data_IF_860466395322
#
_entry.id   IF_860466395322
#
_cell.length_a   1.000
_cell.length_b   1.000
_cell.length_c   1.000
_cell.angle_alpha   90.00
_cell.angle_beta   90.00
_cell.angle_gamma   90.00
#
_symmetry.space_group_name_H-M   'P 1'
#
loop_
_entity.id
_entity.type
_entity.pdbx_description
1 polymer ?
#
# COMPACT_ATOMS: atom_id res chain seq x y z
N UNK A 1 14.64 2.89 1.81
CA UNK A 1 14.08 4.51 1.69
C UNK A 1 12.45 3.57 2.12
N UNK A 2 11.87 4.64 2.81
CA UNK A 2 10.64 4.70 3.18
C UNK A 2 9.38 4.60 2.12
N UNK A 3 8.03 4.49 2.34
CA UNK A 3 7.14 4.18 1.25
C UNK A 3 6.57 6.11 1.75
N UNK A 4 6.30 6.86 0.84
CA UNK A 4 5.84 7.93 1.16
C UNK A 4 4.46 8.40 1.72
N UNK A 5 3.18 7.12 1.96
CA UNK A 5 1.99 6.55 2.27
C UNK A 5 2.29 5.11 3.04
N UNK A 6 0.98 5.32 4.01
CA UNK A 6 0.65 4.09 4.44
C UNK A 6 -0.17 3.13 3.90
N UNK A 7 0.01 2.43 3.48
CA UNK A 7 -0.93 1.17 2.46
C UNK A 7 -1.36 0.31 3.65
N UNK A 8 -2.42 -0.18 3.29
CA UNK A 8 -3.07 -1.63 4.29
C UNK A 8 -2.27 -2.97 4.23
N UNK A 9 -2.14 -3.41 5.15
CA UNK A 9 -1.27 -4.45 4.74
C UNK A 9 0.06 -4.32 4.75
N UNK A 10 0.73 -3.02 5.05
CA UNK A 10 1.99 -2.77 4.78
C UNK A 10 3.03 -3.81 5.28
N UNK A 11 3.85 -4.06 4.19
CA UNK A 11 4.78 -5.43 4.36
C UNK A 11 6.18 -4.65 5.05
N UNK A 12 6.29 -3.71 5.62
CA UNK A 12 7.97 -2.95 5.65
C UNK A 12 8.62 -3.92 6.50
N UNK A 13 7.37 -4.15 7.21
CA UNK A 13 8.10 -5.08 9.04
C UNK A 13 8.99 -6.28 8.56
N UNK A 14 8.37 -7.02 7.54
CA UNK A 14 8.61 -8.36 6.76
C UNK A 14 9.49 -8.30 5.91
N UNK A 15 9.74 -7.04 5.37
CA UNK A 15 11.01 -6.78 4.29
C UNK A 15 11.77 -7.66 4.48
N UNK A 16 12.53 -7.42 5.31
CA UNK A 16 13.92 -8.17 5.07
C UNK A 16 13.68 -9.40 5.95
N UNK A 17 12.64 -10.18 5.69
CA UNK A 17 12.60 -11.66 5.77
C UNK A 17 12.06 -12.04 4.60
N UNK A 18 11.29 -11.14 3.62
CA UNK A 18 11.27 -11.49 2.28
C UNK A 18 12.54 -11.17 1.37
N UNK A 19 13.51 -10.26 1.42
CA UNK A 19 14.63 -10.00 0.90
C UNK A 19 15.28 -11.01 1.28
N UNK A 20 15.39 -11.72 2.81
CA UNK A 20 16.47 -12.66 2.94
C UNK A 20 15.97 -14.16 2.53
N UNK A 21 14.69 -14.33 1.76
CA UNK A 21 14.18 -15.25 1.63
C UNK A 21 14.39 -15.33 0.07
N UNK A 22 14.50 -14.30 -0.62
CA UNK A 22 14.53 -13.75 -2.03
C UNK A 22 15.95 -13.77 -2.37
N UNK A 23 16.69 -13.17 -1.77
CA UNK A 23 18.36 -13.20 -1.93
C UNK A 23 19.03 -12.27 -3.12
N UNK A 24 19.64 -12.08 -3.49
CA UNK A 24 20.24 -11.55 -4.77
C UNK A 24 19.63 -12.16 -5.80
N UNK A 25 18.57 -11.35 -6.77
CA UNK A 25 17.69 -12.26 -7.79
C UNK A 25 17.89 -10.88 -8.99
N UNK A 26 18.47 -11.45 -10.19
CA UNK A 26 18.59 -10.96 -11.22
C UNK A 26 17.36 -9.63 -11.76
N UNK A 27 15.69 -10.59 -11.66
CA UNK A 27 14.84 -9.97 -11.61
C UNK A 27 13.29 -10.15 -10.55
N UNK A 28 13.17 -8.89 -10.18
CA UNK A 28 12.02 -8.87 -9.00
C UNK A 28 10.70 -8.79 -9.60
N UNK A 29 9.65 -9.13 -9.45
CA UNK A 29 7.96 -9.13 -9.78
C UNK A 29 7.43 -8.57 -8.32
N UNK A 30 6.85 -7.41 -8.12
CA UNK A 30 5.62 -7.38 -7.22
C UNK A 30 4.44 -7.35 -7.50
N UNK A 31 3.44 -8.21 -7.91
CA UNK A 31 2.30 -7.97 -8.70
C UNK A 31 0.95 -6.98 -7.81
N UNK A 32 1.11 -6.68 -6.65
CA UNK A 32 0.44 -6.27 -5.97
C UNK A 32 1.16 -5.04 -5.11
N UNK A 33 1.33 -3.83 -5.32
CA UNK A 33 2.45 -3.26 -5.77
C UNK A 33 1.98 -2.50 -3.99
N UNK A 34 1.06 -1.79 -4.03
CA UNK A 34 0.82 -0.51 -3.18
C UNK A 34 1.94 0.12 -2.68
N UNK A 35 2.03 0.34 -1.79
CA UNK A 35 3.16 1.49 -1.05
C UNK A 35 4.64 1.30 -1.60
N UNK A 36 5.31 0.09 -2.27
CA UNK A 36 6.21 -0.55 -2.14
C UNK A 36 7.55 -0.39 -1.32
N UNK A 37 6.88 -0.68 -0.13
CA UNK A 37 7.44 -0.95 0.90
C UNK A 37 8.22 -2.42 0.90
N UNK A 38 8.25 -3.53 0.64
CA UNK A 38 9.06 -4.68 0.48
C UNK A 38 10.11 -4.07 -1.05
N UNK A 39 9.61 -3.43 -2.00
CA UNK A 39 11.02 -3.12 -3.07
C UNK A 39 11.93 -1.86 -2.28
N UNK A 40 11.58 -1.12 -1.84
CA UNK A 40 12.30 -0.07 -1.05
C UNK A 40 12.94 -0.52 -0.15
N UNK A 41 12.93 -1.71 0.67
CA UNK A 41 14.09 -2.02 1.47
C UNK A 41 14.82 -3.76 0.52
N UNK A 42 14.87 -3.18 -0.74
CA UNK A 42 15.78 -3.92 -1.61
C UNK A 42 17.51 -3.81 -1.11
N UNK A 43 18.26 -4.85 0.17
CA UNK A 43 19.47 -4.69 0.42
C UNK A 43 20.51 -4.92 -0.73
N UNK A 44 20.05 -5.30 -2.20
CA UNK A 44 20.89 -5.10 -3.09
C UNK A 44 21.06 -4.81 -3.99
N UNK A 45 21.68 -3.92 -5.01
CA UNK A 45 21.55 -3.19 -5.99
C UNK A 45 20.60 -3.49 -6.45
N UNK A 46 19.60 -2.62 -7.51
CA UNK A 46 18.64 -3.40 -8.19
C UNK A 46 18.71 -3.42 -9.56
N UNK A 47 18.26 -4.43 -9.98
CA UNK A 47 18.45 -4.90 -11.81
C UNK A 47 16.80 -4.83 -12.45
N UNK A 48 16.80 -5.59 -12.99
CA UNK A 48 15.32 -5.89 -13.57
C UNK A 48 14.43 -5.74 -12.43
N UNK A 49 12.92 -4.79 -12.75
CA UNK A 49 12.16 -4.80 -11.54
C UNK A 49 11.31 -4.57 -12.27
N UNK A 50 9.82 -4.93 -11.58
CA UNK A 50 8.39 -5.26 -12.41
C UNK A 50 7.58 -5.05 -11.09
N UNK A 51 6.73 -3.71 -11.18
CA UNK A 51 5.71 -3.25 -10.29
C UNK A 51 4.34 -3.79 -10.82
N UNK A 52 3.45 -4.11 -10.21
CA UNK A 52 1.71 -3.82 -11.07
C UNK A 52 1.22 -3.31 -9.63
N UNK A 53 -0.03 -2.77 -10.24
CA UNK A 53 -1.06 -2.24 -9.00
C UNK A 53 -2.44 -2.27 -10.04
N UNK A 54 -3.42 -2.96 -9.38
CA UNK A 54 -4.58 -2.73 -10.23
C UNK A 54 -5.27 -1.51 -9.75
N UNK A 55 -5.29 -0.72 -8.86
CA UNK A 55 -5.45 0.78 -8.90
C UNK A 55 -4.73 1.84 -9.24
N UNK A 56 -5.92 2.17 -10.32
CA UNK A 56 -5.18 3.34 -11.46
C UNK A 56 -4.18 4.85 -10.18
N UNK A 57 -4.93 5.05 -9.36
CA UNK A 57 -4.30 6.02 -8.90
C UNK A 57 -3.13 5.53 -7.98
N UNK A 58 -2.46 4.33 -7.68
CA UNK A 58 -1.39 4.03 -7.35
C UNK A 58 -0.50 3.82 -8.34
N UNK A 59 -0.74 3.31 -9.65
CA UNK A 59 -0.29 3.16 -10.67
C UNK A 59 0.62 4.65 -11.49
N UNK A 60 -0.86 5.59 -11.03
CA UNK A 60 -0.45 6.86 -11.78
C UNK A 60 0.75 7.57 -10.73
N UNK A 61 0.14 7.73 -9.22
CA UNK A 61 1.24 7.68 -8.51
C UNK A 61 2.68 7.58 -8.63
N UNK A 62 3.04 6.20 -8.70
CA UNK A 62 4.47 5.68 -8.83
C UNK A 62 5.02 5.94 -10.16
N UNK A 63 4.03 6.56 -11.46
CA UNK A 63 4.68 6.57 -12.81
C UNK A 63 4.75 8.16 -12.81
N UNK A 64 4.07 9.02 -11.93
CA UNK A 64 3.91 10.37 -11.96
C UNK A 64 5.30 10.56 -11.48
N UNK A 65 5.88 10.18 -10.08
CA UNK A 65 6.65 10.53 -9.40
C UNK A 65 7.40 9.88 -9.98
N UNK A 66 7.94 9.01 -10.41
CA UNK A 66 9.31 8.54 -11.11
C UNK A 66 10.03 9.62 -12.66
N UNK A 67 8.52 9.69 -13.32
CA UNK A 67 8.83 11.04 -14.41
C UNK A 67 8.77 12.62 -13.96
N UNK A 68 8.15 12.90 -13.17
CA UNK A 68 8.25 14.22 -12.52
C UNK A 68 7.95 14.72 -11.40
N UNK A 69 8.54 14.17 -10.16
CA UNK A 69 8.55 14.81 -8.68
C UNK A 69 8.71 16.12 -7.81
N UNK A 70 8.63 16.92 -9.39
CA UNK A 70 8.88 18.30 -8.74
C UNK A 70 7.54 18.74 -9.15
N UNK A 71 6.79 18.18 -10.50
CA UNK A 71 4.92 18.50 -10.22
C UNK A 71 4.32 17.68 -9.41
N UNK A 72 4.46 16.52 -8.81
CA UNK A 72 3.89 15.73 -7.74
C UNK A 72 4.22 16.39 -6.41
N UNK A 73 4.88 16.75 -6.28
CA UNK A 73 5.39 17.50 -4.96
C UNK A 73 4.89 18.94 -4.98
N UNK A 74 4.62 19.69 -5.96
CA UNK A 74 3.58 20.92 -6.18
C UNK A 74 2.05 20.48 -5.50
N UNK A 75 1.40 19.67 -5.88
CA UNK A 75 0.08 19.40 -5.43
C UNK A 75 0.06 18.54 -4.50
N UNK A 76 1.29 18.04 -3.81
CA UNK A 76 1.04 17.50 -2.37
C UNK A 76 1.59 18.60 -1.20
N UNK A 77 2.37 19.53 -1.48
CA UNK A 77 2.59 20.15 -0.63
C UNK A 77 1.41 21.16 -0.16
N UNK A 78 0.56 20.66 0.89
CA UNK A 78 -0.41 21.75 0.68
C UNK A 78 -0.92 21.75 2.66
N UNK A 79 -1.31 22.81 2.89
CA UNK A 79 -2.07 22.63 4.06
C UNK A 79 -3.12 22.00 4.17
N UNK A 80 -3.45 20.76 5.32
CA UNK A 80 -4.56 20.03 5.75
C UNK A 80 -5.85 20.61 6.29
N UNK A 81 -6.69 20.82 5.38
CA UNK A 81 -7.99 21.24 5.79
C UNK A 81 -9.16 20.40 5.26
N UNK A 82 -9.81 20.74 6.17
CA UNK A 82 -11.36 19.68 5.45
C UNK A 82 -11.86 19.85 4.47
N UNK A 83 -12.13 21.02 4.18
CA UNK A 83 -12.67 21.60 2.80
C UNK A 83 -11.78 21.29 1.79
N UNK A 84 -10.53 21.28 1.37
CA UNK A 84 -9.78 20.89 0.53
C UNK A 84 -9.70 18.89 0.53
N UNK A 85 -9.41 19.09 1.21
CA UNK A 85 -9.73 17.00 1.61
C UNK A 85 -11.05 17.30 0.61
N UNK A 86 -12.19 17.47 0.88
CA UNK A 86 -13.39 16.82 0.15
C UNK A 86 -13.46 17.36 -0.95
N UNK A 87 -13.28 18.35 -1.32
CA UNK A 87 -13.06 18.51 -2.78
C UNK A 87 -12.57 17.79 -4.10
N UNK A 88 -10.97 17.62 -3.10
CA UNK A 88 -10.10 16.68 -3.93
C UNK A 88 -10.78 15.57 -3.50
N UNK A 89 -10.84 15.03 -2.94
CA UNK A 89 -11.70 13.62 -2.58
C UNK A 89 -12.44 13.47 -3.40
N UNK A 90 -13.95 14.51 -3.90
CA UNK A 90 -14.97 14.21 -4.71
C UNK A 90 -14.49 14.58 -6.25
N UNK A 91 -13.26 15.40 -6.26
CA UNK A 91 -12.79 15.08 -7.84
C UNK A 91 -12.10 14.18 -8.41
N UNK A 92 -11.56 13.43 -7.21
CA UNK A 92 -10.51 12.60 -7.76
C UNK A 92 -11.45 11.34 -7.88
N UNK A 93 -12.49 10.95 -7.45
CA UNK A 93 -13.88 10.13 -7.44
C UNK A 93 -14.30 10.44 -8.66
N UNK A 94 -14.89 11.69 -9.27
CA UNK A 94 -15.80 12.02 -10.10
C UNK A 94 -15.04 11.57 -11.77
N UNK A 95 -13.89 12.61 -11.08
CA UNK A 95 -13.09 13.20 -12.83
C UNK A 95 -12.31 12.74 -12.60
N UNK A 96 -11.27 12.61 -11.92
CA UNK A 96 -9.65 12.09 -11.39
C UNK A 96 -9.58 10.85 -12.15
N UNK A 97 -10.60 9.59 -11.84
CA UNK A 97 -10.86 7.68 -11.99
C UNK A 97 -11.02 8.27 -13.60
N UNK A 98 -11.73 8.89 -14.10
CA UNK A 98 -12.45 8.57 -15.37
C UNK A 98 -11.29 9.12 -16.17
N UNK A 99 -10.71 10.29 -15.90
CA UNK A 99 -9.40 11.06 -16.51
C UNK A 99 -7.73 9.99 -16.23
N UNK A 100 -7.84 8.97 -15.38
CA UNK A 100 -7.02 8.14 -15.58
C UNK A 100 -7.37 6.79 -16.14
N UNK A 101 -7.98 6.72 -16.54
CA UNK A 101 -8.39 5.58 -16.99
C UNK A 101 -8.42 5.63 -18.65
N UNK A 102 -9.15 6.99 -19.13
CA UNK A 102 -9.07 7.42 -20.44
C UNK A 102 -7.49 8.07 -20.77
N UNK A 103 -6.92 8.44 -20.24
CA UNK A 103 -5.48 8.94 -20.37
C UNK A 103 -4.14 7.64 -20.13
N UNK A 104 -4.41 6.55 -19.44
CA UNK A 104 -3.45 5.82 -19.63
C UNK A 104 -4.37 4.58 -20.77
N UNK A 105 -5.14 4.32 -21.19
CA UNK A 105 -5.81 3.84 -22.34
C UNK A 105 -4.97 4.53 -24.01
N UNK A 106 -5.14 5.81 -23.83
CA UNK A 106 -4.90 6.28 -24.61
C UNK A 106 -3.64 6.69 -25.13
N UNK A 107 -2.74 7.05 -24.18
CA UNK A 107 -1.14 7.54 -24.39
C UNK A 107 0.10 5.97 -23.12
N UNK A 108 0.34 5.75 -23.49
CA UNK A 108 1.30 4.75 -23.44
C UNK A 108 2.55 5.80 -22.09
N UNK A 109 2.58 6.67 -22.36
CA UNK A 109 3.31 7.79 -21.56
C UNK A 109 2.71 8.95 -21.15
N UNK A 110 1.17 8.57 -20.78
CA UNK A 110 0.52 9.59 -19.98
C UNK A 110 0.75 9.12 -18.84
N UNK A 111 0.95 10.51 -17.83
CA UNK A 111 0.52 10.28 -16.45
C UNK A 111 -0.12 11.41 -16.27
N UNK A 112 -0.36 11.56 -14.87
CA UNK A 112 -1.51 12.48 -13.94
C UNK A 112 -0.57 12.96 -12.62
N UNK A 113 0.41 14.16 -12.72
CA UNK A 113 1.13 14.73 -11.67
C UNK A 113 -0.03 15.49 -10.49
N UNK A 114 -1.23 16.11 -11.04
CA UNK A 114 -1.98 16.71 -10.09
C UNK A 114 -2.93 15.23 -9.28
N UNK A 115 -3.33 14.31 -10.40
CA UNK A 115 -4.07 13.59 -9.61
C UNK A 115 -3.12 12.79 -8.64
N UNK A 116 -2.14 12.35 -9.16
CA UNK A 116 -1.01 11.69 -8.12
C UNK A 116 -0.68 12.47 -6.65
N UNK A 117 -0.47 13.80 -6.88
CA UNK A 117 -0.01 15.01 -5.83
C UNK A 117 -1.33 14.72 -4.64
N UNK A 118 -2.61 15.15 -5.42
CA UNK A 118 -3.86 15.25 -4.63
C UNK A 118 -4.05 13.75 -3.65
N UNK A 119 -3.61 12.43 -4.45
CA UNK A 119 -4.11 11.33 -4.05
C UNK A 119 -3.12 11.09 -3.05
N UNK A 120 -2.03 11.16 -3.16
CA UNK A 120 -0.72 10.91 -1.77
C UNK A 120 -1.17 11.75 -0.51
N UNK A 121 -1.45 13.55 -1.13
CA UNK A 121 -1.58 14.30 0.15
C UNK A 121 -2.78 13.52 0.93
N UNK A 122 -4.23 13.30 0.16
CA UNK A 122 -5.22 13.11 0.87
C UNK A 122 -5.36 11.66 1.50
N UNK A 123 -4.67 10.74 1.31
CA UNK A 123 -4.43 9.52 1.45
C UNK A 123 -3.47 9.37 3.05
N UNK A 124 -2.31 10.33 3.51
CA UNK A 124 -1.55 10.92 4.18
C UNK A 124 -2.43 11.59 5.42
N UNK A 125 -4.04 12.57 4.33
CA UNK A 125 -4.56 13.46 5.70
C UNK A 125 -6.15 12.66 5.96
N UNK A 126 -6.36 12.58 5.34
CA UNK A 126 -7.48 11.20 5.53
C UNK A 126 -7.80 10.46 6.85
N UNK A 127 -8.82 10.35 7.21
CA UNK A 127 -9.18 9.65 8.99
C UNK A 127 -9.99 8.70 7.96
N UNK A 128 -9.53 6.99 8.65
CA UNK A 128 -10.51 5.86 8.37
C UNK A 128 -10.03 5.36 7.24
N UNK A 129 -11.01 4.65 6.70
CA UNK A 129 -10.93 3.83 5.26
C UNK A 129 -11.74 4.40 4.29
N UNK A 130 -11.30 4.25 2.84
CA UNK A 130 -12.61 4.92 1.55
C UNK A 130 -11.82 5.58 1.01
N UNK A 131 -10.67 6.56 0.79
CA UNK A 131 -9.72 7.55 -0.20
C UNK A 131 -10.27 7.14 -1.14
N UNK A 132 -10.72 7.47 -2.02
CA UNK A 132 -10.99 7.79 -3.39
C UNK A 132 -11.64 6.23 -3.93
N UNK A 133 -12.17 5.48 -2.76
CA UNK A 133 -13.12 4.01 -2.55
C UNK A 133 -14.25 4.31 -3.46
N UNK A 134 -14.71 5.63 -3.50
CA UNK A 134 -15.97 6.46 -3.95
C UNK A 134 -17.21 5.73 -2.79
N UNK A 135 -16.42 4.70 -2.18
CA UNK A 135 -17.35 4.44 -0.87
C UNK A 135 -17.35 5.48 0.68
N UNK A 136 -18.03 6.13 0.64
CA UNK A 136 -17.27 6.83 2.16
C UNK A 136 -19.08 7.68 2.65
N UNK A 137 -18.84 8.39 3.87
CA UNK A 137 -19.55 9.41 4.27
C UNK A 137 -19.91 10.88 3.39
N UNK A 138 -19.32 10.85 2.21
CA UNK A 138 -19.13 12.05 1.05
C UNK A 138 -20.13 11.25 0.11
N UNK A 139 -21.39 10.90 -0.52
CA UNK A 139 -21.54 10.55 -1.58
C UNK A 139 -22.43 11.77 -2.36
N UNK A 140 -22.51 12.11 -3.18
CA UNK A 140 -23.35 12.82 -4.46
C UNK A 140 -24.61 11.84 -4.04
N UNK A 141 -26.04 12.69 -3.87
CA UNK A 141 -27.25 12.15 -3.41
C UNK A 141 -27.43 11.34 -5.07
N UNK A 142 -28.38 11.06 -5.13
CA UNK A 142 -29.09 10.04 -6.15
C UNK A 142 -29.54 10.98 -7.12
N UNK A 143 -30.07 12.16 -6.86
CA UNK A 143 -30.41 13.44 -7.52
C UNK A 143 -29.37 14.60 -7.90
N UNK A 144 -28.39 14.18 -7.63
CA UNK A 144 -26.87 15.11 -8.07
C UNK A 144 -27.20 16.83 -7.70
N UNK A 145 -27.84 16.68 -6.57
CA UNK A 145 -28.62 17.87 -5.91
C UNK A 145 -27.05 18.34 -5.04
N UNK A 146 -26.16 17.37 -4.48
CA UNK A 146 -26.05 18.02 -3.64
C UNK A 146 -24.24 17.14 -3.11
N UNK A 147 -23.47 17.10 -1.95
CA UNK A 147 -22.66 16.01 -1.42
C UNK A 147 -23.62 16.37 -0.08
N UNK A 148 -24.76 15.17 0.06
CA UNK A 148 -25.47 14.53 1.25
C UNK A 148 -24.15 14.07 1.76
N UNK A 149 -23.91 15.21 2.75
CA UNK A 149 -23.26 14.93 4.14
C UNK A 149 -24.15 14.17 4.86
N UNK A 150 -23.70 13.00 5.41
CA UNK A 150 -24.36 12.53 6.59
C UNK A 150 -23.68 13.18 7.46
N UNK A 151 -24.94 14.17 8.17
CA UNK A 151 -24.42 15.01 9.00
C UNK A 151 -23.74 14.37 10.26
N UNK A 152 -22.93 14.41 10.93
CA UNK A 152 -22.41 13.60 11.99
C UNK A 152 -23.96 13.44 12.83
N UNK A 153 -24.32 12.54 13.63
CA UNK A 153 -25.10 11.90 14.02
C UNK A 153 -25.09 12.70 15.56
N UNK A 154 -25.66 13.86 15.51
CA UNK A 154 -25.89 14.50 16.69
C UNK A 154 -27.19 13.75 17.36
N UNK A 155 -26.73 12.35 17.62
CA UNK A 155 -27.35 11.85 18.55
C UNK A 155 -26.79 11.87 20.19
N UNK A 156 -27.58 11.22 20.92
CA UNK A 156 -27.35 11.67 22.46
C UNK A 156 -26.14 11.27 23.21
N UNK A 157 -25.32 10.84 22.27
CA UNK A 157 -23.87 10.44 22.64
C UNK A 157 -22.42 10.96 22.28
N UNK A 158 -23.31 12.15 21.24
CA UNK A 158 -21.69 13.25 20.51
C UNK A 158 -20.69 12.81 20.39
N UNK A 159 -20.82 11.87 19.63
CA UNK A 159 -19.82 11.00 19.18
C UNK A 159 -19.80 10.90 17.38
N UNK A 160 -20.48 12.13 17.34
CA UNK A 160 -19.55 12.60 15.91
C UNK A 160 -18.63 13.72 16.11
N UNK A 161 -17.67 13.36 15.36
CA UNK A 161 -16.31 14.24 15.36
C UNK A 161 -16.19 15.05 16.68
N UNK A 162 -15.19 14.46 17.55
CA UNK A 162 -14.35 14.30 18.61
C UNK A 162 -14.12 16.20 18.75
N UNK A 163 -15.11 17.07 18.78
CA UNK A 163 -14.35 18.44 18.96
C UNK A 163 -14.24 18.61 20.77
N UNK A 164 -12.72 17.81 20.65
CA UNK A 164 -11.76 18.44 21.69
C UNK A 164 -10.92 19.42 21.44
N UNK A 165 -11.55 20.88 21.78
CA UNK A 165 -10.62 21.81 22.09
C UNK A 165 -9.13 21.74 21.58
N UNK A 166 -8.11 22.31 20.69
CA UNK A 166 -6.96 22.39 20.58
C UNK A 166 -6.15 21.72 22.05
N UNK A 167 -6.31 20.52 22.36
CA UNK A 167 -5.62 19.77 23.38
C UNK A 167 -4.04 20.43 23.13
N UNK A 168 -3.29 21.56 23.45
CA UNK A 168 -1.68 21.18 23.32
C UNK A 168 -0.95 20.11 24.12
N UNK A 169 -1.57 19.19 24.52
CA UNK A 169 -0.81 17.76 24.86
C UNK A 169 -1.11 16.33 24.28
N UNK A 170 -0.46 15.05 24.86
CA UNK A 170 -1.19 14.02 24.09
C UNK A 170 -1.71 13.03 23.96
N UNK A 171 -2.75 13.83 23.81
CA UNK A 171 -4.32 13.36 23.65
C UNK A 171 -4.97 13.82 22.00
N UNK A 172 -3.79 14.95 21.30
CA UNK A 172 -4.51 15.48 20.42
C UNK A 172 -4.41 14.18 18.87
N UNK A 173 -4.75 13.37 19.23
CA UNK A 173 -4.82 12.40 18.24
C UNK A 173 -5.85 12.65 16.94
N UNK A 174 -6.70 13.91 17.09
CA UNK A 174 -7.47 14.38 15.54
C UNK A 174 -6.37 14.53 14.42
N UNK A 175 -6.73 14.00 13.31
CA UNK A 175 -6.32 14.33 11.75
C UNK A 175 -4.27 14.02 12.01
N UNK A 176 -4.28 13.12 11.81
CA UNK A 176 -2.99 12.78 11.45
C UNK A 176 -2.18 13.67 10.20
N UNK A 177 -1.61 14.87 10.88
CA UNK A 177 -1.16 15.76 10.21
C UNK A 177 0.42 15.37 9.66
N UNK A 178 0.34 14.10 9.04
CA UNK A 178 1.26 13.57 8.24
C UNK A 178 1.31 13.89 7.20
N UNK A 179 2.58 14.79 6.93
CA UNK A 179 2.58 15.06 5.18
C UNK A 179 3.59 13.23 4.43
N UNK A 180 3.39 13.38 3.19
CA UNK A 180 4.21 11.97 3.05
C UNK A 180 4.93 11.70 4.06
N UNK A 181 5.52 10.55 4.13
CA UNK A 181 6.18 9.93 5.67
C UNK A 181 7.74 10.21 5.14
N UNK A 182 8.05 11.40 5.77
CA UNK A 182 9.47 11.74 5.83
C UNK A 182 9.93 10.68 7.37
N UNK A 183 9.59 9.88 7.27
CA UNK A 183 10.16 9.59 8.87
C UNK A 183 9.91 9.97 9.84
N UNK A 184 10.94 9.87 11.34
CA UNK A 184 11.02 10.78 11.87
C UNK A 184 11.33 11.58 11.77
N UNK A 185 11.85 12.30 11.19
CA UNK A 185 11.83 13.60 10.41
C UNK A 185 10.83 14.62 11.20
N UNK A 186 9.68 14.25 10.45
CA UNK A 186 8.60 15.16 10.94
C UNK A 186 8.05 14.87 12.26
N UNK A 187 8.74 13.99 12.98
CA UNK A 187 8.28 14.37 14.93
C UNK A 187 8.61 15.13 15.42
N UNK A 188 10.15 15.86 14.53
CA UNK A 188 11.26 16.50 15.67
C UNK A 188 10.71 18.07 15.55
N UNK A 189 9.66 18.44 14.38
CA UNK A 189 9.99 20.20 14.44
C UNK A 189 8.76 20.69 14.58
N UNK A 190 8.40 20.55 15.70
CA UNK A 190 7.18 21.46 16.06
C UNK A 190 7.71 22.74 16.73
N UNK A 191 9.10 23.02 17.43
CA UNK A 191 9.69 23.82 18.26
C UNK A 191 10.32 24.61 17.21
N UNK A 192 10.52 24.15 15.42
CA UNK A 192 11.56 25.67 15.13
C UNK A 192 10.89 25.24 13.47
N UNK A 193 10.50 26.63 13.19
CA UNK A 193 10.21 27.14 12.07
C UNK A 193 10.82 27.28 11.08
N UNK A 194 12.15 26.47 11.16
CA UNK A 194 12.76 26.69 10.20
C UNK A 194 13.13 25.07 9.07
N UNK A 195 12.43 24.22 9.50
CA UNK A 195 12.15 22.28 9.31
C UNK A 195 11.16 22.18 8.86
N UNK A 196 10.70 22.96 7.31
CA UNK A 196 9.81 22.07 6.66
C UNK A 196 10.00 21.12 5.80
N UNK A 197 9.58 19.70 6.11
CA UNK A 197 10.15 18.31 5.41
C UNK A 197 10.26 19.01 4.45
N UNK A 198 11.19 18.93 3.27
CA UNK A 198 11.64 18.77 1.67
C UNK A 198 10.65 17.83 1.04
N UNK A 199 9.27 17.89 0.81
CA UNK A 199 8.61 16.92 0.23
C UNK A 199 9.53 16.64 -1.46
N UNK A 200 9.81 17.75 -1.67
CA UNK A 200 10.77 17.54 -3.46
C UNK A 200 11.61 16.90 -3.23
N UNK A 201 12.68 17.21 -2.08
CA UNK A 201 13.93 16.30 -2.28
C UNK A 201 13.96 15.22 -1.62
N UNK A 202 12.66 14.57 -1.36
CA UNK A 202 12.47 13.21 -0.75
C UNK A 202 11.95 12.65 -2.26
N UNK A 203 11.13 13.51 -3.00
CA UNK A 203 10.49 12.55 -4.06
C UNK A 203 11.41 12.93 -5.18
N UNK A 204 12.66 13.52 -5.40
CA UNK A 204 13.43 13.63 -6.04
C UNK A 204 14.31 12.03 -5.78
N UNK A 205 14.73 11.71 -4.53
CA UNK A 205 15.36 10.62 -3.99
C UNK A 205 14.40 9.51 -5.12
N UNK A 206 13.53 9.51 -4.24
CA UNK A 206 12.57 7.95 -4.61
C UNK A 206 12.15 7.98 -6.31
N UNK A 207 12.41 9.33 -7.12
CA UNK A 207 12.19 9.17 -8.13
C UNK A 207 13.37 8.60 -8.97
N UNK A 208 14.71 9.17 -8.22
CA UNK A 208 15.73 8.06 -8.44
C UNK A 208 15.89 7.14 -8.33
N UNK A 209 15.56 6.32 -7.24
CA UNK A 209 15.22 4.84 -6.77
C UNK A 209 14.38 4.42 -8.18
N UNK A 210 13.21 4.50 -8.40
CA UNK A 210 12.53 4.15 -9.47
C UNK A 210 12.74 4.53 -10.74
N UNK A 211 13.23 4.99 -11.20
CA UNK A 211 13.78 5.25 -12.47
C UNK A 211 14.07 4.08 -13.52
N UNK A 212 14.06 2.71 -12.66
CA UNK A 212 14.62 2.11 -13.80
C UNK A 212 13.09 0.57 -13.49
N UNK A 213 12.34 1.15 -12.56
CA UNK A 213 11.70 0.09 -12.36
C UNK A 213 10.06 0.55 -13.42
N UNK A 214 9.79 -0.97 -14.01
CA UNK A 214 8.61 -1.23 -15.03
C UNK A 214 7.39 -1.00 -13.55
N UNK A 215 6.61 0.27 -13.66
CA UNK A 215 5.26 0.44 -13.17
C UNK A 215 4.04 -0.13 -14.53
N UNK A 216 3.42 -1.18 -13.68
CA UNK A 216 1.91 -1.64 -14.60
C UNK A 216 1.10 -1.23 -13.77
N UNK A 217 0.12 -1.19 -14.77
CA UNK A 217 -1.44 -1.11 -14.09
C UNK A 217 -2.56 -2.34 -14.83
N UNK A 218 -3.22 -2.53 -13.70
CA UNK A 218 -4.06 -4.02 -14.15
C UNK A 218 -3.47 -4.91 -13.40
N UNK A 219 -4.55 -6.37 -13.75
CA UNK A 219 -4.49 -7.29 -13.52
C UNK A 219 -3.25 -8.47 -13.09
N UNK A 220 -3.04 -8.81 -12.09
CA UNK A 220 -1.81 -9.52 -11.73
C UNK A 220 -1.11 -10.49 -12.08
N UNK A 221 -1.91 -10.82 -12.92
CA UNK A 221 -1.31 -11.98 -13.83
C UNK A 221 -0.87 -11.38 -15.06
N UNK A 222 -0.46 -10.28 -15.56
CA UNK A 222 0.16 -9.83 -16.48
C UNK A 222 1.57 -9.96 -16.65
N UNK A 223 2.13 -9.44 -14.70
CA UNK A 223 3.14 -9.42 -14.63
C UNK A 223 4.02 -11.01 -14.12
N UNK A 224 2.95 -12.06 -14.14
CA UNK A 224 3.62 -13.05 -13.61
C UNK A 224 3.29 -14.17 -15.08
N UNK A 225 3.77 -13.64 -16.31
CA UNK A 225 3.91 -14.35 -17.05
C UNK A 225 4.97 -15.19 -17.23
N UNK A 226 5.41 -15.84 -18.01
CA UNK A 226 6.97 -16.71 -18.99
C UNK A 226 7.74 -15.11 -19.35
N UNK A 227 6.89 -14.76 -19.87
CA UNK A 227 7.97 -12.84 -20.96
C UNK A 227 8.20 -12.13 -19.67
N UNK A 228 7.56 -11.93 -18.59
CA UNK A 228 7.94 -10.91 -17.92
C UNK A 228 8.68 -11.17 -16.77
N UNK A 229 8.83 -12.55 -16.40
CA UNK A 229 9.83 -13.52 -15.62
C UNK A 229 11.21 -13.86 -17.01
N UNK A 230 11.45 -13.78 -17.91
CA UNK A 230 12.25 -14.21 -18.82
C UNK A 230 13.39 -13.14 -18.27
N UNK A 231 13.91 -12.87 -17.97
CA UNK A 231 15.15 -11.85 -17.69
C UNK A 231 15.82 -12.28 -16.82
N UNK A 232 16.94 -12.61 -16.69
CA UNK A 232 18.22 -13.60 -15.44
C UNK A 232 17.60 -14.77 -15.34
N UNK A 233 19.04 -15.61 -14.39
CA UNK A 233 18.73 -17.13 -13.99
C UNK A 233 17.99 -16.95 -12.75
N UNK A 234 17.34 -15.59 -11.97
CA UNK A 234 16.95 -16.04 -10.68
C UNK A 234 16.04 -14.56 -10.36
N UNK A 235 14.80 -15.50 -10.15
CA UNK A 235 13.61 -14.23 -10.36
C UNK A 235 12.93 -14.55 -8.63
N UNK A 236 12.85 -13.35 -8.01
CA UNK A 236 12.52 -13.33 -6.92
C UNK A 236 10.30 -12.50 -7.38
N UNK A 237 9.53 -12.93 -6.59
CA UNK A 237 8.18 -12.75 -6.99
C UNK A 237 7.86 -13.13 -5.54
N UNK A 238 7.48 -11.22 -5.37
CA UNK A 238 6.24 -11.44 -3.78
C UNK A 238 5.43 -11.07 -4.19
N UNK A 239 4.17 -12.08 -3.59
CA UNK A 239 2.93 -11.91 -4.07
C UNK A 239 1.98 -11.57 -2.53
N UNK A 240 1.32 -10.64 -2.67
CA UNK A 240 0.78 -9.85 -1.45
C UNK A 240 -1.20 -9.21 -1.95
N UNK A 241 -1.56 -10.25 -2.17
CA UNK A 241 -2.88 -10.46 -3.05
C UNK A 241 -3.87 -9.91 -1.86
N UNK A 242 -5.03 -9.08 -1.84
CA UNK A 242 -6.12 -8.80 -0.89
C UNK A 242 -6.33 -10.18 -0.18
N UNK A 243 -6.97 -10.10 1.24
CA UNK A 243 -7.45 -10.89 1.61
C UNK A 243 -8.46 -11.38 1.86
N UNK A 244 -8.63 -12.65 1.90
CA UNK A 244 -10.43 -13.53 1.72
C UNK A 244 -10.99 -12.62 3.32
N UNK A 245 -11.61 -12.38 3.51
CA UNK A 245 -12.90 -11.75 4.88
C UNK A 245 -12.15 -10.63 5.43
N UNK A 246 -11.39 -10.15 4.59
CA UNK A 246 -11.36 -8.30 5.41
C UNK A 246 -12.54 -7.63 4.69
N UNK A 247 -13.59 -7.38 5.76
CA UNK A 247 -14.37 -6.59 4.96
C UNK A 247 -14.41 -5.45 4.62
N UNK A 248 -13.02 -4.63 5.31
CA UNK A 248 -12.71 -3.73 4.54
C UNK A 248 -11.62 -3.42 3.02
N UNK A 249 -11.47 -4.39 2.83
CA UNK A 249 -10.58 -4.95 1.09
C UNK A 249 -11.91 -4.98 0.57
N UNK A 250 -12.96 -5.24 0.42
CA UNK A 250 -14.05 -4.90 -0.13
C UNK A 250 -14.62 -3.70 -0.72
N UNK A 251 -14.12 -2.38 0.60
CA UNK A 251 -14.20 -1.22 0.41
C UNK A 251 -13.12 -0.68 0.09
N UNK A 252 -11.95 -1.63 -0.51
CA UNK A 252 -10.10 -0.55 -0.63
C UNK A 252 -10.20 -0.94 -2.35
N UNK A 253 -10.05 -2.16 -2.51
CA UNK A 253 -9.87 -2.43 -3.89
C UNK A 253 -10.87 -2.64 -4.99
N UNK A 254 -10.90 -1.47 -5.80
CA UNK A 254 -12.08 -0.81 -6.88
C UNK A 254 -12.16 -2.13 -7.46
N UNK A 255 -11.01 -3.68 -7.81
CA UNK A 255 -12.08 -5.01 -7.76
C UNK A 255 -11.72 -5.74 -6.80
N UNK A 256 -13.51 -5.90 -6.34
CA UNK A 256 -13.50 -6.64 -5.17
C UNK A 256 -13.59 -8.37 -5.55
N UNK A 257 -12.44 -8.96 -5.91
CA UNK A 257 -12.77 -10.79 -6.50
C UNK A 257 -12.01 -11.00 -5.54
N UNK A 258 -12.82 -11.84 -4.29
CA UNK A 258 -12.32 -13.02 -3.75
C UNK A 258 -11.67 -13.92 -3.87
N UNK A 259 -12.21 -13.90 -5.23
CA UNK A 259 -10.96 -15.64 -5.98
C UNK A 259 -9.85 -14.79 -5.95
N UNK A 260 -9.36 -14.01 -5.99
CA UNK A 260 -7.77 -13.38 -6.29
C UNK A 260 -7.06 -14.33 -5.40
N UNK A 261 -7.07 -14.18 -4.40
CA UNK A 261 -6.29 -15.11 -3.15
C UNK A 261 -5.98 -16.52 -3.83
N UNK A 262 -7.41 -17.36 -3.76
CA UNK A 262 -6.81 -18.65 -4.26
C UNK A 262 -6.54 -18.96 -5.56
N UNK A 263 -6.57 -17.86 -6.62
CA UNK A 263 -5.83 -17.82 -7.75
C UNK A 263 -4.35 -17.22 -7.85
N UNK A 264 -4.17 -16.87 -7.30
CA UNK A 264 -2.43 -16.11 -6.42
C UNK A 264 -2.09 -17.55 -5.78
N UNK A 265 -2.97 -18.24 -5.09
CA UNK A 265 -1.94 -19.78 -4.25
C UNK A 265 -1.96 -20.53 -5.54
N UNK A 266 -2.96 -20.80 -6.21
CA UNK A 266 -3.05 -21.86 -7.38
C UNK A 266 -1.91 -21.42 -8.35
N UNK A 267 -1.52 -20.13 -9.00
CA UNK A 267 -0.29 -20.30 -9.58
C UNK A 267 1.23 -20.37 -8.84
N UNK A 268 0.86 -20.08 -7.42
CA UNK A 268 2.31 -20.28 -6.60
C UNK A 268 2.40 -22.00 -6.21
N UNK A 269 1.42 -22.62 -6.53
CA UNK A 269 1.41 -24.29 -6.55
C UNK A 269 2.20 -24.89 -7.68
N UNK A 270 1.96 -24.18 -9.13
CA UNK A 270 2.02 -24.44 -10.33
C UNK A 270 3.45 -24.06 -11.15
N UNK A 271 4.01 -23.10 -10.13
CA UNK A 271 5.25 -22.07 -10.30
C UNK A 271 6.56 -22.34 -9.59
N UNK A 272 6.24 -23.12 -7.95
CA UNK A 272 6.95 -23.13 -6.98
C UNK A 272 8.18 -24.10 -7.03
N UNK A 273 7.88 -24.86 -7.91
CA UNK A 273 9.02 -25.92 -7.77
C UNK A 273 10.33 -25.82 -9.45
N UNK A 274 9.87 -24.24 -9.72
CA UNK A 274 10.85 -24.10 -10.61
C UNK A 274 12.34 -23.40 -10.27
N UNK A 275 13.35 -23.81 -10.48
CA UNK A 275 14.32 -23.60 -9.40
C UNK A 275 14.95 -22.83 -10.05
N UNK A 276 14.14 -21.52 -11.25
CA UNK A 276 15.01 -20.05 -11.31
C UNK A 276 13.84 -19.37 -10.71
N UNK A 277 12.54 -20.00 -9.92
CA UNK A 277 11.58 -18.77 -9.11
C UNK A 277 12.02 -18.95 -7.66
N UNK A 278 11.76 -17.90 -6.91
CA UNK A 278 11.91 -17.74 -5.52
C UNK A 278 10.42 -16.91 -5.34
N UNK A 279 9.81 -17.45 -4.71
CA UNK A 279 8.44 -16.88 -4.93
C UNK A 279 7.95 -17.02 -2.82
N UNK A 280 7.37 -15.67 -2.83
CA UNK A 280 7.15 -15.13 -1.02
C UNK A 280 5.46 -15.38 -1.50
N UNK A 281 4.66 -15.54 -0.83
CA UNK A 281 3.24 -15.30 -0.46
C UNK A 281 3.02 -15.04 0.63
N UNK A 282 2.47 -13.49 0.80
CA UNK A 282 1.64 -13.47 2.23
C UNK A 282 0.12 -13.50 1.95
N UNK A 283 0.01 -13.92 3.43
CA UNK A 283 -1.78 -14.28 3.32
C UNK A 283 -2.31 -14.28 4.82
N UNK A 284 -3.58 -14.62 4.89
CA UNK A 284 -3.79 -15.21 6.34
C UNK A 284 -3.81 -16.76 6.35
N UNK A 285 -3.34 -17.49 7.66
CA UNK A 285 -3.39 -18.44 7.79
C UNK A 285 -4.46 -19.74 7.45
N UNK A 286 -5.80 -19.12 7.59
CA UNK A 286 -6.78 -19.68 7.30
C UNK A 286 -7.77 -19.76 6.26
N UNK A 287 -6.18 -18.75 5.01
CA UNK A 287 -6.84 -19.30 4.13
C UNK A 287 -6.03 -20.08 2.97
N UNK A 288 -4.69 -20.44 3.09
CA UNK A 288 -3.74 -21.05 2.71
C UNK A 288 -2.97 -22.14 3.39
N UNK A 289 -2.92 -21.90 4.89
CA UNK A 289 -2.00 -22.91 5.79
C UNK A 289 -2.40 -24.78 5.34
N UNK A 290 -3.61 -24.84 5.05
CA UNK A 290 -4.07 -26.60 4.90
C UNK A 290 -4.01 -26.71 3.33
N UNK A 291 -3.66 -25.71 2.43
CA UNK A 291 -3.54 -26.21 0.99
C UNK A 291 -2.06 -25.99 0.46
N UNK A 292 -0.97 -25.35 1.59
CA UNK A 292 0.22 -25.07 0.86
C UNK A 292 0.87 -26.31 1.35
N UNK A 293 1.52 -26.76 0.50
CA UNK A 293 2.44 -28.48 0.83
C UNK A 293 3.88 -27.89 2.36
N UNK A 294 3.81 -28.94 2.63
CA UNK A 294 5.21 -29.21 3.88
C UNK A 294 6.31 -28.22 3.05
N UNK A 295 6.72 -28.65 1.84
CA UNK A 295 8.04 -28.10 0.95
C UNK A 295 7.84 -26.75 1.21
N UNK A 296 6.77 -25.81 1.78
CA UNK A 296 7.46 -24.46 0.94
C UNK A 296 7.20 -24.27 3.21
N UNK A 297 8.42 -23.20 3.28
CA UNK A 297 8.42 -22.99 4.58
C UNK A 297 7.46 -21.44 4.96
N UNK A 298 7.18 -21.60 6.27
CA UNK A 298 5.96 -20.44 6.98
C UNK A 298 6.64 -19.84 8.21
N UNK A 299 6.98 -18.61 7.84
CA UNK A 299 6.77 -17.63 8.95
C UNK A 299 5.56 -16.67 9.09
N UNK A 300 5.70 -16.72 10.27
CA UNK A 300 4.25 -16.47 11.31
C UNK A 300 4.78 -14.76 11.56
N UNK A 301 4.00 -13.99 11.86
CA UNK A 301 4.09 -12.93 12.02
C UNK A 301 2.83 -11.90 12.08
N UNK A 302 3.09 -11.03 13.45
CA UNK A 302 1.83 -10.26 13.53
C UNK A 302 1.69 -8.98 13.01
N UNK A 303 0.57 -8.61 12.53
CA UNK A 303 0.38 -7.25 12.03
C UNK A 303 0.13 -6.15 12.64
N UNK A 304 1.36 -5.13 13.00
CA UNK A 304 0.55 -3.95 14.07
C UNK A 304 -0.37 -3.26 13.67
N UNK A 305 -1.10 -3.07 14.56
CA UNK A 305 -2.49 -2.17 14.29
C UNK A 305 -2.73 -0.53 13.91
N UNK A 306 -2.09 -0.43 12.46
CA UNK A 306 -1.95 1.11 12.43
C UNK A 306 -2.80 1.68 12.65
N UNK A 307 -4.19 1.16 12.31
CA UNK A 307 -5.49 2.24 12.21
C UNK A 307 -6.37 1.90 12.89
N UNK A 308 -6.22 1.33 14.41
CA UNK A 308 -7.18 1.27 15.29
C UNK A 308 -7.30 2.32 16.76
N UNK A 309 -7.82 3.68 16.43
CA UNK A 309 -8.09 4.49 16.93
C UNK A 309 -9.10 4.21 17.96
N UNK A 310 -9.76 3.03 18.45
CA UNK A 310 -10.35 2.96 19.65
C UNK A 310 -10.68 1.23 19.64
N UNK A 311 -10.09 1.01 20.85
CA UNK A 311 -10.42 -0.10 21.61
C UNK A 311 -11.76 -0.38 21.97
N UNK A 312 -12.61 0.22 21.93
CA UNK A 312 -13.79 -0.45 21.72
C UNK A 312 -14.86 -0.67 20.92
N UNK A 313 -14.43 -0.60 19.22
CA UNK A 313 -14.55 -1.42 18.32
C UNK A 313 -13.77 -2.33 18.26
N UNK A 314 -12.43 -2.72 18.79
CA UNK A 314 -11.95 -3.86 18.61
C UNK A 314 -11.95 -5.03 19.25
N UNK A 315 -13.72 -4.82 20.16
CA UNK A 315 -13.99 -6.02 21.59
C UNK A 315 -15.23 -6.36 20.75
N UNK A 316 -15.99 -5.78 19.65
CA UNK A 316 -17.19 -6.37 18.83
C UNK A 316 -16.82 -7.29 18.09
N UNK A 317 -15.58 -7.08 16.54
CA UNK A 317 -15.18 -7.76 15.71
C UNK A 317 -14.30 -8.67 15.62
N UNK A 318 -14.41 -9.96 15.38
CA UNK A 318 -13.59 -10.82 16.13
C UNK A 318 -11.81 -10.34 15.00
N UNK A 319 -11.75 -9.53 15.02
CA UNK A 319 -10.76 -8.76 14.16
C UNK A 319 -8.94 -8.97 15.02
N UNK A 320 -8.77 -9.01 16.46
CA UNK A 320 -7.69 -9.47 17.09
C UNK A 320 -7.30 -10.94 16.56
N UNK A 321 -8.07 -11.93 16.74
CA UNK A 321 -8.23 -12.82 16.14
C UNK A 321 -6.84 -13.24 14.79
N UNK A 322 -7.68 -12.18 13.89
CA UNK A 322 -7.12 -12.57 12.62
C UNK A 322 -5.23 -11.71 12.15
N UNK A 323 -5.11 -10.76 13.36
CA UNK A 323 -3.55 -10.25 13.35
C UNK A 323 -2.73 -11.31 13.25
N UNK A 324 -2.93 -12.33 14.76
CA UNK A 324 -2.38 -13.09 14.95
C UNK A 324 -1.85 -14.23 13.60
N UNK A 325 -2.31 -14.07 12.78
CA UNK A 325 -2.39 -15.07 11.90
C UNK A 325 -2.07 -14.79 10.17
N UNK A 326 -1.32 -13.44 9.93
CA UNK A 326 -0.51 -13.79 8.65
C UNK A 326 0.53 -14.54 9.07
N UNK A 327 1.06 -14.74 7.24
CA UNK A 327 1.77 -16.03 7.62
C UNK A 327 2.14 -15.34 6.02
N UNK A 328 4.04 -15.64 6.20
CA UNK A 328 4.73 -15.92 4.60
C UNK A 328 4.86 -17.01 3.89
N UNK A 329 5.11 -17.62 2.90
CA UNK A 329 5.20 -19.25 2.46
C UNK A 329 6.10 -18.65 1.26
N UNK A 330 7.39 -19.50 1.56
CA UNK A 330 8.79 -19.39 0.72
C UNK A 330 8.34 -20.45 -0.12
N UNK A 331 8.57 -20.53 -1.31
CA UNK A 331 8.59 -21.75 -2.31
C UNK A 331 10.09 -22.28 -1.99
N UNK A 332 10.31 -23.71 -2.34
CA UNK A 332 11.28 -24.59 -1.87
C UNK A 332 12.97 -23.74 -2.63
N UNK A 333 12.60 -23.25 -3.26
CA UNK A 333 13.90 -22.42 -3.83
C UNK A 333 14.16 -21.26 -3.56
N UNK A 334 13.58 -20.67 -2.34
CA UNK A 334 13.65 -19.75 -1.86
C UNK A 334 15.15 -19.67 -0.87
N UNK A 335 15.71 -19.05 -0.27
CA UNK A 335 17.35 -18.75 0.38
C UNK A 335 16.89 -19.35 1.38
N UNK A 336 17.89 -20.76 2.12
CA UNK A 336 17.37 -20.64 3.43
C UNK A 336 18.33 -20.76 4.50
N UNK A 337 18.23 -19.60 5.65
CA UNK A 337 19.26 -19.32 6.15
C UNK A 337 19.81 -20.24 6.51
N UNK A 338 21.28 -20.31 6.52
CA UNK A 338 22.23 -21.09 6.91
C UNK A 338 21.91 -21.09 8.85
N UNK A 339 22.23 -22.42 9.40
CA UNK A 339 21.92 -22.46 10.62
C UNK A 339 23.12 -21.90 11.46
N UNK A 340 23.73 -21.23 11.51
CA UNK A 340 24.77 -20.48 11.57
C UNK A 340 24.55 -19.12 12.30
N UNK A 341 23.13 -18.40 12.07
CA UNK A 341 22.60 -17.18 12.38
C UNK A 341 21.63 -16.91 13.00
N UNK A 342 21.26 -17.30 14.78
CA UNK A 342 20.60 -17.25 15.53
C UNK A 342 19.87 -15.31 15.47
N UNK A 343 19.64 -15.20 13.90
CA UNK A 343 18.98 -13.73 13.84
C UNK A 343 17.25 -13.83 13.78
N UNK A 344 16.57 -15.14 14.08
CA UNK A 344 15.34 -15.14 13.47
C UNK A 344 14.57 -14.87 14.90
N UNK A 345 15.28 -15.47 16.26
CA UNK A 345 14.01 -15.46 17.10
C UNK A 345 14.19 -14.50 18.06
N UNK A 346 14.81 -13.17 17.63
CA UNK A 346 15.22 -11.99 18.08
C UNK A 346 13.76 -10.62 17.57
N UNK A 347 13.51 -10.66 16.53
CA UNK A 347 12.55 -10.14 15.58
C UNK A 347 10.82 -10.55 16.22
#
# INVERSE_FOLDING_TARGET
MKAPFVWFGGKRRVADAVWAALGDVDNYVEPFAGSLAVLLERPNPPRTETVNDADGFIANFWRALAADPEAVAKHCDWPVNEVDLFARHLWLVNTGRSRLLEGMEADPEWFDPQIAGWWVWGINSWIGSGWCSGKGPWKHDAAGQGVNRKRPHLGDAGQGVNRQLPHLGNAGQGVNRQLPHLGNAGRAGYNNMEYRPNVLGYFEELAGRLRDVRVCCGDWSRVCTSGAMSHGSKVGVFLDPPYLGDVRAADLYAVDDHTIAHAVRDWCLEHGDDPRLRIVLAGYRAEHDDLMPDTWRRHYYSASAAYSTTESAARQDGNHANRANEVLWFSPHCVTPDRQGELWEAL
#
